data_IF_326048375498
#
_entry.id   IF_326048375498
#
_cell.length_a   1.000
_cell.length_b   1.000
_cell.length_c   1.000
_cell.angle_alpha   90.00
_cell.angle_beta   90.00
_cell.angle_gamma   90.00
#
_symmetry.space_group_name_H-M   'P 1'
#
loop_
_entity.id
_entity.type
_entity.pdbx_description
1 polymer ?
#
# COMPACT_ATOMS: atom_id res chain seq x y z
N UNK A 1 -42.88 54.72 7.43
CA UNK A 1 -41.74 54.20 5.94
C UNK A 1 -41.27 52.68 6.66
N UNK A 2 -41.64 51.58 5.67
CA UNK A 2 -42.50 51.71 4.71
C UNK A 2 -41.27 50.42 3.71
N UNK A 3 -41.41 49.65 3.80
CA UNK A 3 -40.75 48.66 2.85
C UNK A 3 -40.36 47.17 3.80
N UNK A 4 -41.11 45.81 3.63
CA UNK A 4 -41.53 44.84 2.59
C UNK A 4 -40.38 43.82 2.24
N UNK A 5 -40.19 42.57 3.34
CA UNK A 5 -39.89 41.37 2.68
C UNK A 5 -40.03 41.20 0.87
N UNK A 6 -39.59 39.87 0.19
CA UNK A 6 -39.24 38.55 0.82
C UNK A 6 -38.47 37.77 0.01
N UNK A 7 -38.27 36.16 1.18
CA UNK A 7 -37.85 34.87 0.72
C UNK A 7 -36.47 33.85 1.14
N UNK A 8 -36.86 33.11 1.65
CA UNK A 8 -37.27 31.76 0.84
C UNK A 8 -37.03 30.83 2.15
N UNK A 9 -38.16 30.23 2.32
CA UNK A 9 -38.56 29.45 3.54
C UNK A 9 -38.51 27.82 3.44
N UNK A 10 -38.05 27.44 4.04
CA UNK A 10 -38.26 25.49 4.38
C UNK A 10 -39.72 25.08 4.09
N UNK A 11 -39.75 23.31 3.48
CA UNK A 11 -40.88 22.43 3.82
C UNK A 11 -40.10 21.36 3.62
N UNK A 12 -39.85 20.42 4.13
CA UNK A 12 -40.89 19.35 4.93
C UNK A 12 -41.36 18.36 3.95
N UNK A 13 -41.03 17.18 4.08
CA UNK A 13 -41.47 15.81 3.70
C UNK A 13 -42.70 15.58 4.35
N UNK A 14 -43.78 14.95 3.73
CA UNK A 14 -44.98 14.10 3.84
C UNK A 14 -45.30 13.16 3.01
N UNK A 15 -45.41 11.98 3.16
CA UNK A 15 -45.44 10.69 3.11
C UNK A 15 -47.34 10.61 2.58
N UNK A 16 -47.59 9.99 1.81
CA UNK A 16 -49.36 9.34 1.53
C UNK A 16 -49.68 8.36 0.77
N UNK A 17 -49.81 7.11 1.46
CA UNK A 17 -50.51 5.93 1.06
C UNK A 17 -52.32 6.13 0.00
N UNK A 18 -52.52 5.50 -0.61
CA UNK A 18 -53.52 5.49 -1.23
C UNK A 18 -53.73 4.50 -2.35
N UNK A 19 -54.54 3.62 -2.02
CA UNK A 19 -55.21 2.22 -2.64
C UNK A 19 -56.53 2.54 -3.42
N UNK A 20 -57.04 2.02 -3.95
CA UNK A 20 -58.61 1.82 -4.75
C UNK A 20 -58.55 1.58 -6.34
N UNK A 21 -58.59 0.02 -7.41
CA UNK A 21 -59.47 -0.17 -7.53
C UNK A 21 -60.59 0.45 -9.09
N UNK A 22 -61.05 -0.46 -9.41
CA UNK A 22 -62.10 -0.81 -10.88
C UNK A 22 -60.85 -1.27 -11.98
N UNK A 23 -61.17 -2.27 -12.94
CA UNK A 23 -62.64 -3.38 -12.71
C UNK A 23 -62.36 -4.22 -14.19
N UNK A 24 -62.89 -5.48 -13.95
CA UNK A 24 -62.41 -6.41 -15.34
C UNK A 24 -64.08 -6.17 -15.86
N UNK A 25 -64.51 -7.05 -17.07
CA UNK A 25 -64.05 -7.75 -17.89
C UNK A 25 -64.88 -7.90 -19.19
N UNK A 26 -64.13 -8.42 -20.22
CA UNK A 26 -64.92 -9.04 -21.37
C UNK A 26 -64.27 -10.11 -22.33
N UNK A 27 -64.30 -11.17 -22.52
CA UNK A 27 -63.74 -12.14 -23.45
C UNK A 27 -65.03 -13.17 -23.77
N UNK A 28 -64.95 -14.11 -24.49
CA UNK A 28 -63.97 -14.26 -25.74
C UNK A 28 -64.93 -14.26 -27.24
N UNK A 29 -63.98 -15.16 -27.61
CA UNK A 29 -64.03 -16.07 -29.23
C UNK A 29 -62.58 -16.59 -29.53
N UNK A 30 -62.58 -17.98 -29.86
CA UNK A 30 -61.62 -18.82 -30.43
C UNK A 30 -61.72 -18.48 -31.83
N UNK A 31 -60.30 -19.12 -32.80
CA UNK A 31 -59.36 -20.29 -32.48
C UNK A 31 -59.26 -20.27 -34.01
N UNK A 32 -57.54 -20.21 -34.09
CA UNK A 32 -56.64 -21.73 -35.09
C UNK A 32 -55.74 -21.13 -35.03
N UNK A 33 -54.56 -21.79 -35.13
CA UNK A 33 -53.04 -22.45 -34.87
C UNK A 33 -52.63 -22.33 -36.28
N UNK A 34 -51.02 -21.74 -36.39
CA UNK A 34 -50.30 -22.04 -37.14
C UNK A 34 -48.84 -21.78 -36.83
N UNK A 35 -48.50 -23.10 -36.30
CA UNK A 35 -46.81 -22.96 -35.95
C UNK A 35 -46.10 -22.41 -36.22
N UNK A 36 -45.26 -21.34 -35.96
CA UNK A 36 -44.23 -21.40 -36.31
C UNK A 36 -42.59 -21.73 -35.05
N UNK A 37 -41.92 -22.20 -36.02
CA UNK A 37 -40.67 -22.78 -34.91
C UNK A 37 -39.94 -21.75 -34.18
N UNK A 38 -40.50 -21.42 -33.31
CA UNK A 38 -39.08 -20.39 -32.51
C UNK A 38 -37.74 -21.09 -32.18
N UNK A 39 -36.84 -20.33 -32.08
CA UNK A 39 -35.56 -20.31 -31.76
C UNK A 39 -34.95 -21.80 -30.15
N UNK A 40 -34.07 -22.46 -30.55
CA UNK A 40 -33.50 -23.36 -29.36
C UNK A 40 -33.60 -22.84 -27.83
N UNK A 41 -33.78 -23.92 -27.29
CA UNK A 41 -33.68 -23.10 -25.76
C UNK A 41 -32.56 -22.96 -25.48
N UNK A 42 -32.83 -21.72 -24.79
CA UNK A 42 -31.87 -21.24 -23.45
C UNK A 42 -31.78 -22.26 -22.62
N UNK A 43 -30.57 -22.85 -22.75
CA UNK A 43 -30.72 -23.65 -21.24
C UNK A 43 -30.24 -22.88 -20.13
N UNK A 44 -31.00 -22.71 -19.43
CA UNK A 44 -30.78 -21.84 -18.14
C UNK A 44 -30.01 -22.83 -17.41
N UNK A 45 -28.77 -22.53 -17.48
CA UNK A 45 -27.78 -22.83 -16.22
C UNK A 45 -27.74 -22.49 -15.31
N UNK A 46 -28.36 -23.23 -13.58
CA UNK A 46 -28.15 -22.70 -12.62
C UNK A 46 -27.34 -20.84 -12.65
N UNK A 47 -28.54 -20.63 -12.58
CA UNK A 47 -28.38 -18.75 -11.99
C UNK A 47 -27.13 -18.72 -11.01
N UNK A 48 -26.15 -19.39 -10.97
CA UNK A 48 -25.26 -19.00 -9.74
C UNK A 48 -24.99 -17.33 -9.75
N UNK A 49 -26.16 -17.13 -8.44
CA UNK A 49 -25.98 -15.60 -7.35
C UNK A 49 -24.57 -16.01 -6.42
N UNK A 50 -23.43 -15.55 -6.84
CA UNK A 50 -22.31 -15.47 -6.46
C UNK A 50 -22.45 -14.86 -5.28
N UNK A 51 -22.09 -15.39 -4.04
CA UNK A 51 -22.22 -14.45 -2.81
C UNK A 51 -20.79 -13.70 -2.89
N UNK A 52 -20.83 -12.43 -2.65
CA UNK A 52 -19.48 -11.62 -2.72
C UNK A 52 -18.94 -11.27 -4.51
N UNK A 53 -18.28 -10.50 -4.27
CA UNK A 53 -17.65 -9.67 -5.26
C UNK A 53 -16.73 -10.64 -6.59
N UNK A 54 -16.52 -12.00 -5.84
CA UNK A 54 -15.70 -12.63 -7.14
C UNK A 54 -16.98 -13.55 -8.26
N UNK A 55 -16.35 -13.83 -9.21
CA UNK A 55 -17.11 -13.89 -10.98
C UNK A 55 -16.92 -16.20 -10.13
N UNK A 56 -17.94 -16.34 -10.67
CA UNK A 56 -17.95 -17.98 -10.07
C UNK A 56 -16.58 -18.80 -10.73
N UNK A 57 -16.00 -18.46 -11.72
CA UNK A 57 -14.53 -18.48 -12.70
C UNK A 57 -13.90 -18.50 -12.09
N UNK A 58 -13.35 -17.36 -10.62
CA UNK A 58 -12.68 -17.36 -9.89
C UNK A 58 -11.16 -17.76 -9.78
N UNK A 59 -12.08 -19.41 -9.38
CA UNK A 59 -11.24 -20.47 -8.53
C UNK A 59 -9.94 -21.34 -9.71
N UNK A 60 -10.78 -21.23 -11.60
CA UNK A 60 -9.68 -21.11 -12.24
C UNK A 60 -9.00 -19.95 -12.92
N UNK A 61 -9.29 -18.73 -12.62
CA UNK A 61 -8.46 -17.78 -13.05
C UNK A 61 -7.03 -17.50 -11.60
N UNK A 62 -7.49 -17.76 -10.68
CA UNK A 62 -6.12 -18.08 -9.65
C UNK A 62 -5.95 -19.48 -9.98
N UNK A 63 -6.33 -20.29 -10.16
CA UNK A 63 -5.39 -21.52 -10.79
C UNK A 63 -4.49 -21.37 -11.79
N UNK A 64 -4.98 -20.25 -13.01
CA UNK A 64 -3.63 -20.03 -14.31
C UNK A 64 -2.47 -19.15 -13.42
N UNK A 65 -2.32 -18.26 -12.41
CA UNK A 65 -1.56 -17.57 -11.66
C UNK A 65 -0.53 -18.89 -11.62
N UNK A 66 0.20 -18.87 -12.57
CA UNK A 66 1.71 -19.66 -12.56
C UNK A 66 3.08 -19.60 -12.04
N UNK A 67 3.11 -18.01 -11.78
CA UNK A 67 4.30 -16.89 -11.84
C UNK A 67 5.36 -17.54 -12.87
N UNK A 68 5.34 -17.32 -14.20
CA UNK A 68 5.82 -18.02 -14.97
C UNK A 68 7.77 -17.32 -14.19
N UNK A 69 7.39 -15.98 -13.97
CA UNK A 69 8.95 -15.01 -13.88
C UNK A 69 9.30 -15.15 -12.64
N UNK A 70 8.78 -16.35 -11.18
CA UNK A 70 9.28 -16.31 -9.99
C UNK A 70 10.87 -17.33 -9.83
N UNK A 71 11.67 -16.64 -9.38
CA UNK A 71 12.97 -17.35 -9.15
C UNK A 71 13.02 -19.06 -8.90
N UNK A 72 13.68 -19.97 -9.88
CA UNK A 72 13.29 -21.50 -10.00
C UNK A 72 12.54 -21.49 -11.18
N UNK A 73 11.56 -21.12 -11.41
CA UNK A 73 10.27 -21.51 -12.15
C UNK A 73 10.69 -20.51 -13.79
N UNK A 74 11.34 -19.50 -13.67
CA UNK A 74 11.84 -18.70 -14.79
C UNK A 74 12.68 -19.55 -15.63
N UNK A 75 12.53 -19.64 -16.76
CA UNK A 75 13.85 -20.19 -17.57
C UNK A 75 15.18 -19.25 -17.46
N UNK A 76 14.94 -17.86 -16.59
CA UNK A 76 15.79 -17.30 -16.99
C UNK A 76 17.04 -18.03 -15.65
N UNK A 77 17.99 -18.53 -15.71
CA UNK A 77 18.29 -19.55 -14.70
C UNK A 77 19.74 -18.87 -13.97
N UNK A 78 20.62 -17.56 -15.15
CA UNK A 78 21.40 -16.38 -14.12
C UNK A 78 20.33 -15.61 -13.44
N UNK A 79 21.14 -15.24 -12.04
CA UNK A 79 20.30 -14.84 -10.64
C UNK A 79 20.26 -13.28 -11.43
N UNK A 80 21.33 -12.75 -11.99
CA UNK A 80 21.71 -11.12 -12.25
C UNK A 80 20.58 -11.02 -13.41
N UNK A 81 20.29 -11.52 -14.48
CA UNK A 81 19.48 -11.79 -15.45
C UNK A 81 18.42 -12.03 -15.30
N UNK A 82 17.38 -12.92 -14.25
CA UNK A 82 16.77 -13.04 -14.00
C UNK A 82 16.25 -11.73 -13.02
N UNK A 83 16.86 -11.43 -12.21
CA UNK A 83 16.69 -9.74 -11.27
C UNK A 83 16.00 -8.75 -11.95
N UNK A 84 17.50 -8.65 -13.28
CA UNK A 84 16.73 -7.48 -13.61
C UNK A 84 15.81 -7.71 -14.66
N UNK A 85 15.79 -8.81 -15.31
CA UNK A 85 13.92 -9.20 -15.82
C UNK A 85 13.06 -9.13 -15.08
N UNK A 86 12.93 -9.72 -13.83
CA UNK A 86 11.64 -9.92 -12.93
C UNK A 86 11.45 -8.03 -12.94
N UNK A 87 12.69 -6.85 -12.23
CA UNK A 87 12.39 -5.81 -12.16
C UNK A 87 12.20 -5.00 -13.36
N UNK A 88 12.83 -5.26 -14.77
CA UNK A 88 12.15 -4.42 -15.72
C UNK A 88 10.77 -4.91 -15.88
N UNK A 89 10.07 -5.94 -15.68
CA UNK A 89 8.53 -6.55 -16.00
C UNK A 89 7.60 -6.15 -14.72
N UNK A 90 8.22 -5.37 -13.59
CA UNK A 90 7.56 -4.98 -12.47
C UNK A 90 7.61 -3.50 -13.06
N UNK A 91 8.47 -2.93 -13.50
CA UNK A 91 8.52 -1.91 -14.02
C UNK A 91 7.45 -0.98 -14.97
N UNK A 92 7.91 -1.94 -15.79
CA UNK A 92 7.09 -2.04 -17.17
C UNK A 92 5.45 -2.41 -16.87
N UNK A 93 5.12 -2.65 -15.26
CA UNK A 93 3.51 -2.83 -15.31
C UNK A 93 3.15 -2.14 -14.04
N UNK A 94 4.16 -1.13 -13.61
CA UNK A 94 3.83 -0.01 -12.40
C UNK A 94 2.93 0.76 -13.44
N UNK A 95 2.74 1.18 -14.72
CA UNK A 95 1.91 1.89 -15.88
C UNK A 95 1.89 3.48 -15.27
N UNK A 96 3.43 3.72 -14.62
CA UNK A 96 3.68 4.85 -14.28
C UNK A 96 5.32 4.75 -15.09
N UNK A 97 5.44 5.82 -15.72
CA UNK A 97 6.99 6.06 -16.52
C UNK A 97 7.98 7.04 -15.70
N UNK A 98 9.40 6.30 -15.96
CA UNK A 98 10.16 7.02 -14.99
C UNK A 98 10.12 8.50 -14.87
N UNK A 99 10.63 8.79 -13.75
CA UNK A 99 10.63 10.15 -13.33
C UNK A 99 12.23 10.12 -12.74
N UNK A 100 13.27 9.54 -13.04
CA UNK A 100 14.36 9.97 -12.89
C UNK A 100 15.68 10.87 -13.54
N UNK A 101 14.52 11.91 -14.36
CA UNK A 101 15.36 13.12 -14.67
C UNK A 101 14.28 14.41 -14.04
N UNK A 102 13.16 13.99 -12.85
CA UNK A 102 12.92 15.32 -12.74
C UNK A 102 13.28 15.90 -11.40
N UNK A 103 13.70 16.83 -11.41
CA UNK A 103 14.28 17.38 -10.24
C UNK A 103 13.53 17.61 -9.17
N UNK A 104 14.35 17.28 -8.01
CA UNK A 104 13.63 17.09 -6.90
C UNK A 104 12.92 19.10 -6.42
N UNK A 105 13.85 20.07 -6.59
CA UNK A 105 13.47 20.82 -6.22
C UNK A 105 13.28 21.20 -4.53
N UNK A 106 14.05 20.96 -3.94
CA UNK A 106 13.38 20.63 -2.66
C UNK A 106 13.50 22.13 -1.52
N UNK A 107 12.38 22.33 -0.95
CA UNK A 107 12.32 23.35 -0.23
C UNK A 107 12.01 23.24 1.15
N UNK A 108 12.71 23.65 2.46
CA UNK A 108 13.08 23.06 3.47
C UNK A 108 12.22 24.44 4.76
N UNK A 109 11.33 23.97 5.02
CA UNK A 109 10.59 24.89 6.38
C UNK A 109 10.19 24.18 7.68
N UNK A 110 9.22 25.09 8.50
CA UNK A 110 9.38 24.68 9.53
C UNK A 110 10.05 23.89 10.55
N UNK A 111 10.88 24.19 10.62
CA UNK A 111 12.45 24.18 11.65
C UNK A 111 11.75 24.24 12.50
N UNK A 112 12.53 22.84 13.41
CA UNK A 112 12.41 23.08 15.15
C UNK A 112 13.37 22.22 15.53
N UNK A 113 14.35 22.55 16.36
CA UNK A 113 15.43 22.36 17.41
C UNK A 113 14.38 20.75 18.62
N UNK A 114 14.31 19.62 18.69
CA UNK A 114 14.18 19.00 19.20
C UNK A 114 15.17 18.47 19.96
N UNK A 115 15.09 17.19 20.73
CA UNK A 115 16.16 16.46 21.71
C UNK A 115 16.77 15.73 21.45
N UNK A 116 17.70 16.04 20.84
CA UNK A 116 18.75 14.87 19.85
C UNK A 116 19.24 15.29 18.68
N UNK A 117 17.60 15.83 17.49
CA UNK A 117 17.95 16.01 16.24
C UNK A 117 16.84 17.28 16.16
N UNK A 118 16.98 17.74 14.73
CA UNK A 118 16.41 18.93 14.46
C UNK A 118 15.09 18.35 13.02
N UNK A 119 14.04 18.98 13.34
CA UNK A 119 12.59 18.42 12.65
C UNK A 119 12.44 19.44 11.47
N UNK A 120 12.33 19.27 10.02
CA UNK A 120 12.23 20.41 8.93
C UNK A 120 10.74 19.96 8.29
N UNK A 121 10.39 20.34 7.62
CA UNK A 121 9.51 20.19 6.52
C UNK A 121 10.22 20.10 5.43
N UNK A 122 9.54 19.32 4.25
CA UNK A 122 10.67 19.07 3.22
C UNK A 122 9.73 19.31 2.13
N UNK A 123 9.26 20.21 0.74
CA UNK A 123 8.56 20.04 -0.18
C UNK A 123 9.28 19.80 -1.46
N UNK A 124 9.04 18.88 -1.96
CA UNK A 124 10.03 17.93 -2.99
C UNK A 124 9.21 17.38 -4.48
N UNK A 125 9.49 17.62 -5.93
CA UNK A 125 9.09 16.62 -6.74
C UNK A 125 9.38 15.32 -6.91
N UNK A 126 8.52 14.22 -6.33
CA UNK A 126 8.54 13.05 -6.64
C UNK A 126 8.62 12.74 -7.71
N UNK A 127 7.50 13.22 -8.33
CA UNK A 127 7.19 13.38 -9.98
C UNK A 127 7.07 14.32 -10.95
N UNK A 128 6.77 14.67 -12.17
CA UNK A 128 6.76 15.65 -12.72
C UNK A 128 5.27 16.40 -12.41
N UNK A 129 4.37 15.83 -11.60
CA UNK A 129 2.77 15.88 -11.69
C UNK A 129 2.96 16.65 -10.43
N UNK A 130 2.99 16.68 -9.59
CA UNK A 130 2.94 17.33 -8.05
C UNK A 130 4.00 17.32 -7.24
N UNK A 131 4.19 18.25 -6.11
CA UNK A 131 4.95 18.82 -5.18
C UNK A 131 4.13 18.12 -3.91
N UNK A 132 5.30 16.88 -3.23
CA UNK A 132 4.67 16.20 -1.85
C UNK A 132 5.70 17.01 -0.86
N UNK A 133 5.04 16.85 0.38
CA UNK A 133 5.19 17.67 1.35
C UNK A 133 5.87 16.72 2.61
N UNK A 134 6.60 16.38 3.02
CA UNK A 134 7.52 15.12 3.71
C UNK A 134 8.13 15.83 4.97
N UNK A 135 8.28 14.88 6.37
CA UNK A 135 8.45 15.32 7.57
C UNK A 135 9.98 14.85 6.95
N UNK A 136 11.10 15.45 7.53
CA UNK A 136 12.80 15.34 7.23
C UNK A 136 13.33 15.91 8.95
N UNK A 137 13.59 14.69 9.70
CA UNK A 137 14.24 14.43 10.85
C UNK A 137 16.23 14.26 10.85
N UNK A 138 16.46 15.27 11.42
CA UNK A 138 18.30 14.75 10.86
C UNK A 138 18.81 14.82 12.56
N UNK A 139 19.50 13.69 12.61
CA UNK A 139 20.24 13.81 13.99
C UNK A 139 21.12 15.10 14.38
N UNK A 140 21.48 15.18 15.66
CA UNK A 140 22.33 15.98 15.84
C UNK A 140 23.88 15.40 15.95
N UNK A 141 24.85 15.79 15.40
CA UNK A 141 26.28 15.34 14.94
C UNK A 141 26.66 16.13 13.90
N UNK A 142 27.86 15.28 13.16
CA UNK A 142 28.49 16.04 12.07
C UNK A 142 28.16 14.96 10.81
N UNK A 143 27.33 14.07 11.04
CA UNK A 143 27.16 12.90 9.86
C UNK A 143 28.56 12.92 9.00
N UNK A 144 28.10 12.57 7.90
CA UNK A 144 26.91 11.70 7.54
C UNK A 144 26.43 10.94 8.37
N UNK A 145 24.89 10.54 8.52
CA UNK A 145 24.11 9.78 9.01
C UNK A 145 23.36 8.11 8.06
N UNK A 146 23.60 7.30 8.63
CA UNK A 146 22.44 6.51 7.97
C UNK A 146 21.24 6.77 7.87
N UNK A 147 20.46 6.20 7.44
CA UNK A 147 19.12 7.31 6.98
C UNK A 147 17.94 6.24 6.44
N UNK A 148 16.77 6.60 7.09
CA UNK A 148 15.36 5.79 7.21
C UNK A 148 14.73 6.28 6.22
N UNK A 149 14.11 5.85 4.94
CA UNK A 149 13.11 6.23 4.38
C UNK A 149 11.73 5.64 4.98
N UNK A 150 10.72 6.24 5.67
CA UNK A 150 9.53 5.83 6.50
C UNK A 150 8.70 6.09 6.10
N UNK A 151 7.52 4.49 5.76
CA UNK A 151 6.27 4.48 4.99
C UNK A 151 5.29 3.94 5.75
N UNK A 152 4.33 4.74 5.98
CA UNK A 152 3.25 4.63 6.87
C UNK A 152 2.06 3.84 6.48
N UNK A 153 0.78 2.84 7.18
CA UNK A 153 0.66 2.12 7.16
C UNK A 153 -1.10 3.12 6.47
N UNK A 154 -1.99 2.10 5.63
CA UNK A 154 -3.55 2.16 5.10
C UNK A 154 -4.18 2.70 6.43
N UNK A 155 -4.86 2.13 7.56
CA UNK A 155 -4.96 2.09 8.54
C UNK A 155 -6.37 2.71 8.53
N UNK A 156 -6.95 3.34 7.13
CA UNK A 156 -8.11 3.99 7.18
C UNK A 156 -8.46 5.08 7.64
N UNK A 157 -7.52 5.73 8.32
CA UNK A 157 -7.02 7.16 8.76
C UNK A 157 -6.56 8.03 8.08
N UNK A 158 -7.24 8.40 7.18
CA UNK A 158 -6.77 9.35 6.11
C UNK A 158 -6.41 11.02 6.49
N UNK A 159 -6.81 11.12 7.30
CA UNK A 159 -6.64 12.78 8.43
C UNK A 159 -4.88 12.69 8.59
N UNK A 160 -4.40 11.45 8.65
CA UNK A 160 -3.07 11.87 9.17
C UNK A 160 -2.39 10.84 7.98
N UNK A 161 -1.36 10.79 7.58
CA UNK A 161 -0.27 9.86 7.20
C UNK A 161 0.88 10.21 7.59
N UNK A 162 2.29 10.90 7.07
CA UNK A 162 3.40 10.69 7.37
C UNK A 162 3.45 10.91 9.26
N UNK A 163 2.37 11.73 9.75
CA UNK A 163 2.22 12.03 11.07
C UNK A 163 1.60 10.74 12.04
N UNK A 164 1.36 9.68 11.45
CA UNK A 164 1.32 8.41 12.03
C UNK A 164 2.44 7.57 12.48
N UNK A 165 3.13 8.08 12.16
CA UNK A 165 4.88 7.56 12.26
C UNK A 165 6.01 8.76 12.77
N UNK A 166 5.80 9.76 12.77
CA UNK A 166 6.55 11.09 13.43
C UNK A 166 5.89 12.40 13.48
N UNK A 167 5.64 12.77 15.06
CA UNK A 167 4.86 13.63 15.86
C UNK A 167 4.98 14.83 15.17
N UNK A 168 3.58 15.34 14.85
CA UNK A 168 3.51 16.80 14.45
C UNK A 168 4.26 17.90 15.06
N UNK A 169 4.99 18.80 14.90
CA UNK A 169 5.51 20.08 15.27
C UNK A 169 4.78 20.91 14.75
N UNK A 170 4.46 20.89 13.30
CA UNK A 170 3.76 22.04 12.50
C UNK A 170 2.30 21.99 12.32
N UNK A 171 1.47 21.12 12.86
CA UNK A 171 0.46 21.50 13.33
C UNK A 171 -0.22 20.44 14.32
N UNK A 172 -0.87 21.56 15.13
CA UNK A 172 -1.31 20.85 16.34
C UNK A 172 -2.85 20.45 16.08
N UNK A 173 -3.25 20.47 15.08
CA UNK A 173 -4.98 20.20 14.50
C UNK A 173 -4.75 18.57 14.69
N UNK A 174 -3.64 17.85 13.92
CA UNK A 174 -3.57 16.28 13.50
C UNK A 174 -3.04 15.46 15.42
N UNK A 175 -2.13 16.37 16.36
CA UNK A 175 -1.51 16.01 16.98
C UNK A 175 -2.22 14.86 18.06
N UNK A 176 -3.85 15.04 18.38
CA UNK A 176 -4.67 13.95 19.15
C UNK A 176 -4.77 12.99 18.22
N UNK A 177 -5.25 13.05 16.84
CA UNK A 177 -5.44 12.12 15.48
C UNK A 177 -4.29 10.90 15.73
N UNK A 178 -2.46 11.93 15.83
CA UNK A 178 -1.79 11.15 15.53
C UNK A 178 -1.27 10.05 16.47
N UNK A 179 -0.96 10.86 18.16
CA UNK A 179 -1.57 10.07 19.23
C UNK A 179 -2.10 8.90 19.31
N UNK A 180 -3.74 9.45 19.20
CA UNK A 180 -4.68 8.22 19.23
C UNK A 180 -4.27 6.78 18.08
N UNK A 181 -3.69 6.99 17.19
CA UNK A 181 -3.12 6.20 16.17
C UNK A 181 -1.97 5.39 16.80
N UNK A 182 -0.73 6.33 17.37
CA UNK A 182 0.69 6.04 17.97
C UNK A 182 0.12 4.78 18.81
N UNK A 183 -0.89 5.31 19.78
CA UNK A 183 -0.97 4.33 21.16
C UNK A 183 -1.35 3.13 20.91
N UNK A 184 -2.49 3.34 19.88
CA UNK A 184 -3.28 1.51 19.54
C UNK A 184 -2.20 1.00 18.58
N UNK A 185 -1.11 1.36 17.86
CA UNK A 185 -0.59 0.60 16.85
C UNK A 185 1.25 0.54 16.78
N UNK A 186 1.25 1.64 17.71
CA UNK A 186 2.87 1.21 18.21
C UNK A 186 3.34 1.69 19.62
N UNK A 187 2.79 1.48 20.37
CA UNK A 187 2.83 1.50 21.98
C UNK A 187 2.83 3.02 22.06
N UNK A 188 2.36 4.09 21.75
CA UNK A 188 2.61 5.25 22.25
C UNK A 188 3.64 6.16 21.47
N UNK A 189 4.97 5.45 20.97
CA UNK A 189 6.08 5.90 20.22
C UNK A 189 5.25 6.55 18.80
N UNK A 190 6.39 7.44 18.79
CA UNK A 190 6.78 7.77 16.87
C UNK A 190 8.12 7.08 16.19
N UNK A 191 7.89 6.36 15.63
CA UNK A 191 8.72 5.43 15.05
C UNK A 191 10.19 6.51 14.58
N UNK A 192 9.41 7.26 13.63
CA UNK A 192 10.48 8.41 13.27
C UNK A 192 11.41 9.17 14.22
N UNK A 193 10.33 9.58 14.95
CA UNK A 193 11.29 10.34 16.10
C UNK A 193 12.04 9.39 17.41
N UNK A 194 11.98 8.21 17.25
CA UNK A 194 12.90 7.29 17.66
C UNK A 194 14.20 6.74 16.78
N UNK A 195 14.05 6.41 16.06
CA UNK A 195 14.91 6.27 14.95
C UNK A 195 15.57 7.61 14.87
N UNK A 196 15.31 8.95 15.05
CA UNK A 196 16.16 10.55 14.50
C UNK A 196 16.96 9.94 16.01
N UNK A 197 16.41 9.87 17.53
CA UNK A 197 17.12 10.01 17.98
C UNK A 197 18.02 9.10 18.65
N UNK A 198 18.16 7.77 17.60
CA UNK A 198 19.03 6.77 17.56
C UNK A 198 20.12 6.80 16.39
N UNK A 199 20.17 8.40 15.58
CA UNK A 199 21.23 8.73 15.02
C UNK A 199 20.88 8.35 13.34
N UNK A 200 19.95 8.27 13.21
CA UNK A 200 19.22 7.83 11.81
C UNK A 200 18.71 9.04 10.89
N UNK A 201 18.75 9.95 9.30
CA UNK A 201 18.17 10.84 9.09
C UNK A 201 16.92 9.92 8.84
N UNK A 202 15.62 10.59 9.03
CA UNK A 202 13.86 9.85 8.29
C UNK A 202 13.55 10.79 7.94
N UNK A 203 13.14 10.44 6.57
CA UNK A 203 12.04 11.06 5.65
C UNK A 203 10.55 10.16 5.85
N UNK A 204 9.54 10.60 6.08
CA UNK A 204 8.67 10.56 5.87
C UNK A 204 7.58 11.33 5.34
N UNK A 205 6.49 10.43 4.19
CA UNK A 205 6.35 11.22 2.82
C UNK A 205 4.24 11.09 3.28
N UNK A 206 3.56 11.56 2.90
CA UNK A 206 2.17 11.43 2.43
C UNK A 206 2.08 10.60 1.47
N UNK A 207 1.29 9.05 1.83
CA UNK A 207 0.81 8.70 0.20
C UNK A 207 -0.63 9.45 -0.29
N UNK A 208 -0.97 9.79 -1.66
CA UNK A 208 -1.93 10.12 -2.17
C UNK A 208 -3.23 9.86 -0.98
N UNK A 209 -3.58 10.86 -0.93
CA UNK A 209 -4.76 10.22 -0.33
C UNK A 209 -5.11 10.28 1.56
N UNK A 210 -3.70 10.57 1.80
CA UNK A 210 -3.62 10.84 3.54
C UNK A 210 -3.14 12.56 4.12
N UNK A 211 -3.37 12.85 4.77
CA UNK A 211 -2.50 14.09 5.32
C UNK A 211 -2.73 14.93 4.48
N UNK A 212 -1.32 15.59 3.84
CA UNK A 212 -1.73 17.06 2.93
C UNK A 212 -1.53 16.61 1.20
N UNK A 213 -2.21 15.11 1.35
CA UNK A 213 -2.49 14.81 0.03
C UNK A 213 -3.83 14.42 0.16
N UNK A 214 -4.82 13.97 0.94
CA UNK A 214 -6.00 14.39 1.52
C UNK A 214 -6.72 15.28 2.60
N UNK A 215 -7.40 14.67 3.43
CA UNK A 215 -7.89 13.21 3.07
C UNK A 215 -9.32 12.79 2.42
N UNK A 216 -8.73 11.81 2.17
CA UNK A 216 -10.05 10.58 1.01
C UNK A 216 -10.67 10.32 1.79
N UNK A 217 -12.46 9.92 1.52
CA UNK A 217 -13.40 9.35 2.50
C UNK A 217 -13.25 8.25 1.91
N UNK A 218 -13.92 7.51 2.71
CA UNK A 218 -13.46 5.94 2.80
C UNK A 218 -13.75 5.24 1.62
N UNK A 219 -14.80 5.52 0.48
CA UNK A 219 -15.57 5.29 -0.23
C UNK A 219 -15.09 5.59 -1.30
N UNK A 220 -14.25 6.44 -1.70
CA UNK A 220 -13.58 7.35 -2.94
C UNK A 220 -12.33 6.74 -3.35
N UNK A 221 -11.54 5.49 -2.64
CA UNK A 221 -10.75 4.79 -2.82
C UNK A 221 -10.44 4.14 -4.37
N UNK A 222 -11.73 3.48 -4.50
CA UNK A 222 -12.18 2.68 -5.81
C UNK A 222 -12.26 3.71 -7.04
N UNK A 223 -12.51 5.05 -6.76
CA UNK A 223 -12.92 5.68 -7.91
C UNK A 223 -11.36 6.59 -8.10
N UNK A 224 -10.79 6.71 -7.14
CA UNK A 224 -9.84 7.23 -7.74
C UNK A 224 -8.46 6.05 -8.14
N UNK A 225 -8.81 5.28 -8.01
CA UNK A 225 -8.14 3.96 -8.58
C UNK A 225 -8.43 3.71 -10.25
N UNK A 226 -9.82 3.92 -10.21
CA UNK A 226 -10.89 3.64 -11.69
C UNK A 226 -10.43 4.93 -12.53
N UNK A 227 -9.95 5.68 -12.11
CA UNK A 227 -9.56 7.34 -12.64
C UNK A 227 -8.53 7.28 -13.11
N UNK A 228 -7.23 6.80 -12.41
CA UNK A 228 -5.64 6.23 -12.62
C UNK A 228 -6.07 5.60 -13.93
N UNK A 229 -6.49 4.88 -13.69
CA UNK A 229 -6.37 3.47 -15.03
C UNK A 229 -7.13 4.21 -16.31
N UNK A 230 -8.49 4.82 -15.87
CA UNK A 230 -9.01 5.75 -17.35
C UNK A 230 -8.07 6.66 -18.01
N UNK A 231 -6.80 7.11 -16.72
CA UNK A 231 -5.80 7.83 -17.24
C UNK A 231 -5.04 7.45 -17.86
N UNK A 232 -4.45 6.25 -18.31
CA UNK A 232 -3.90 5.42 -18.13
C UNK A 232 -2.82 5.58 -17.64
N UNK A 233 -2.85 5.54 -15.90
CA UNK A 233 -1.75 5.36 -15.12
C UNK A 233 -2.29 4.18 -13.86
N UNK A 234 -1.60 4.25 -12.86
CA UNK A 234 -1.90 3.06 -11.90
C UNK A 234 -1.86 3.83 -10.35
N UNK A 235 -2.40 3.74 -9.77
CA UNK A 235 -2.37 4.64 -8.29
C UNK A 235 -1.26 3.98 -7.75
N UNK A 236 -1.25 2.18 -7.34
CA UNK A 236 -0.31 1.97 -7.17
C UNK A 236 1.30 1.75 -7.64
N UNK A 237 1.07 1.90 -8.88
CA UNK A 237 2.56 2.67 -9.50
C UNK A 237 2.92 3.76 -9.37
N UNK A 238 2.26 4.65 -8.92
CA UNK A 238 2.27 5.84 -8.70
C UNK A 238 3.46 6.19 -7.30
N UNK A 239 2.39 5.10 -6.53
CA UNK A 239 2.94 5.01 -5.12
C UNK A 239 4.59 4.69 -4.98
N UNK A 240 4.93 3.13 -5.86
CA UNK A 240 5.81 2.56 -6.04
C UNK A 240 6.85 3.73 -6.73
N UNK A 241 6.32 4.39 -7.19
CA UNK A 241 7.25 5.54 -8.33
C UNK A 241 7.97 6.35 -7.39
N UNK A 242 7.32 7.11 -6.20
CA UNK A 242 7.44 7.81 -5.63
C UNK A 242 8.34 7.71 -4.40
N UNK A 243 7.99 6.42 -3.85
CA UNK A 243 9.08 5.89 -3.29
C UNK A 243 10.26 5.98 -3.29
N UNK A 244 10.44 4.91 -4.55
CA UNK A 244 11.64 4.50 -4.88
C UNK A 244 12.38 5.85 -5.55
N UNK A 245 11.63 7.72 -5.95
CA UNK A 245 11.83 8.72 -5.77
C UNK A 245 12.71 9.25 -4.44
N UNK A 246 11.72 8.89 -3.52
CA UNK A 246 11.99 9.34 -2.09
C UNK A 246 13.26 8.57 -1.78
N UNK A 247 13.66 7.47 -1.66
CA UNK A 247 14.46 6.81 -1.49
C UNK A 247 15.72 7.34 -2.35
N UNK A 248 15.60 7.86 -3.45
CA UNK A 248 16.85 8.63 -4.31
C UNK A 248 17.18 10.31 -3.98
N UNK A 249 16.04 10.70 -3.05
CA UNK A 249 16.15 11.87 -2.45
C UNK A 249 16.56 11.59 -1.16
N UNK A 250 16.28 11.29 -0.41
CA UNK A 250 16.77 10.92 1.21
C UNK A 250 18.53 10.52 0.68
N UNK A 251 18.73 9.37 0.23
CA UNK A 251 20.67 8.85 -0.12
C UNK A 251 21.26 10.05 -1.09
N UNK A 252 20.31 11.12 -1.78
CA UNK A 252 21.18 12.09 -1.81
C UNK A 252 21.51 13.32 -1.15
N UNK A 253 20.81 13.39 -0.11
CA UNK A 253 21.40 14.59 0.74
C UNK A 253 22.86 14.78 1.25
N UNK A 254 23.59 15.69 1.23
CA UNK A 254 25.17 15.76 1.69
C UNK A 254 25.27 15.08 3.21
N UNK A 255 24.03 15.35 4.35
CA UNK A 255 24.05 14.81 5.84
C UNK A 255 24.19 13.05 5.57
N UNK A 256 23.63 12.62 4.62
CA UNK A 256 23.57 10.89 4.48
C UNK A 256 24.29 10.20 3.91
N UNK A 257 24.81 9.19 4.62
CA UNK A 257 25.53 8.35 3.52
C UNK A 257 25.09 7.36 2.73
N UNK A 258 24.96 7.34 1.56
CA UNK A 258 24.50 7.17 0.20
C UNK A 258 24.27 5.61 0.24
N UNK A 259 25.23 4.99 1.63
CA UNK A 259 25.56 2.93 1.25
C UNK A 259 24.68 3.08 2.13
N UNK A 260 24.13 3.81 3.21
CA UNK A 260 23.50 3.56 4.82
C UNK A 260 22.32 3.84 5.03
N UNK A 261 21.60 3.26 3.23
CA UNK A 261 19.73 3.65 3.67
C UNK A 261 19.20 2.45 3.73
N UNK A 262 17.79 2.67 4.44
CA UNK A 262 17.23 1.55 4.35
C UNK A 262 15.66 1.98 4.46
N UNK A 263 14.72 1.13 4.11
CA UNK A 263 13.67 1.37 4.36
C UNK A 263 12.37 0.31 5.29
N UNK A 264 11.61 1.55 6.32
CA UNK A 264 10.73 0.55 7.08
C UNK A 264 9.74 0.87 6.98
N UNK A 265 8.53 -0.18 7.22
CA UNK A 265 6.94 0.03 7.18
C UNK A 265 6.00 -0.75 7.93
N UNK A 266 5.18 -0.39 8.07
CA UNK A 266 4.13 -1.15 8.71
C UNK A 266 3.03 -1.45 7.84
N UNK A 267 1.89 -2.29 7.82
CA UNK A 267 1.21 -2.53 6.95
C UNK A 267 1.20 -2.71 5.52
N UNK A 268 0.33 -1.56 4.69
CA UNK A 268 0.69 -0.90 3.73
C UNK A 268 2.02 -0.38 3.47
N UNK A 269 2.92 0.27 4.43
CA UNK A 269 3.99 0.95 4.68
C UNK A 269 4.77 -0.08 4.23
N UNK A 270 4.43 -1.91 4.83
CA UNK A 270 5.67 -2.66 4.81
C UNK A 270 5.67 -3.44 3.37
N UNK A 271 4.34 -3.38 2.83
CA UNK A 271 4.31 -3.51 1.97
C UNK A 271 5.03 -2.22 0.60
N UNK A 272 5.30 -1.02 0.76
CA UNK A 272 6.28 -0.44 -0.01
C UNK A 272 7.44 -0.09 -0.02
N UNK A 273 7.98 -0.77 1.75
CA UNK A 273 9.07 -0.84 2.00
C UNK A 273 10.24 -2.03 1.14
N UNK A 274 9.28 -2.82 1.35
CA UNK A 274 10.10 -3.88 0.75
C UNK A 274 9.43 -3.81 -0.79
N UNK A 275 8.86 -3.09 -1.64
CA UNK A 275 8.71 -2.66 -3.15
C UNK A 275 9.61 -1.78 -3.09
N UNK A 276 9.68 -0.91 -2.57
CA UNK A 276 11.05 0.33 -2.67
C UNK A 276 12.28 -0.31 -2.67
N UNK A 277 12.82 -1.30 -2.11
CA UNK A 277 14.12 -2.49 -1.81
C UNK A 277 14.07 -2.64 -3.18
N UNK A 278 13.23 -3.12 -4.14
CA UNK A 278 12.89 -4.27 -5.10
C UNK A 278 13.71 -3.64 -6.59
N UNK A 279 12.64 -2.23 -6.84
CA UNK A 279 12.54 -1.42 -7.56
C UNK A 279 13.91 -0.48 -7.46
N UNK A 280 14.79 -0.10 -6.05
CA UNK A 280 15.75 1.16 -6.24
C UNK A 280 16.41 0.49 -5.85
N UNK A 281 17.69 0.99 -6.13
CA UNK A 281 19.29 0.56 -5.83
C UNK A 281 20.09 1.54 -4.83
N UNK A 282 18.61 2.86 -4.59
CA UNK A 282 19.73 3.71 -3.43
C UNK A 282 19.37 2.99 -1.59
N UNK A 283 18.38 1.54 -2.08
CA UNK A 283 18.19 1.06 -0.49
C UNK A 283 19.21 -0.26 -0.05
N UNK A 284 19.65 0.28 0.66
CA UNK A 284 20.66 -0.47 1.35
C UNK A 284 19.64 -2.05 1.66
N UNK A 285 19.21 -1.47 2.76
CA UNK A 285 18.30 -2.95 3.78
C UNK A 285 16.97 -2.66 3.84
N UNK A 286 15.63 -3.06 4.16
CA UNK A 286 14.49 -2.99 4.05
C UNK A 286 13.83 -3.86 5.41
N UNK A 287 12.74 -3.37 6.03
CA UNK A 287 11.93 -3.87 6.78
C UNK A 287 10.46 -3.71 6.84
N UNK A 288 9.72 -4.80 6.88
CA UNK A 288 8.36 -5.01 6.32
C UNK A 288 7.95 -5.48 7.59
N UNK A 289 7.21 -4.67 8.29
CA UNK A 289 6.09 -4.93 9.39
C UNK A 289 4.57 -5.02 9.28
N UNK A 290 3.59 -6.64 9.57
CA UNK A 290 2.74 -6.80 9.51
C UNK A 290 2.55 -6.59 7.95
N UNK A 291 3.09 -7.52 6.64
CA UNK A 291 2.92 -7.62 5.75
C UNK A 291 3.71 -8.16 4.84
N UNK A 292 3.38 -9.58 4.72
CA UNK A 292 4.00 -10.88 3.77
C UNK A 292 2.80 -11.83 3.87
N UNK A 293 2.68 -11.95 2.54
CA UNK A 293 2.04 -13.45 2.15
C UNK A 293 1.85 -13.42 0.50
N UNK A 294 1.41 -14.65 -0.12
CA UNK A 294 0.99 -14.69 -1.52
C UNK A 294 -0.36 -14.42 -1.67
N UNK A 295 -0.32 -14.33 -2.61
CA UNK A 295 -1.61 -13.71 -3.70
C UNK A 295 -2.67 -14.41 -3.50
N UNK A 296 -2.42 -15.96 -3.56
CA UNK A 296 -3.13 -16.57 -3.51
C UNK A 296 -3.75 -17.02 -2.32
N UNK A 297 -3.05 -16.77 -1.44
CA UNK A 297 -3.14 -16.89 0.10
C UNK A 297 -4.08 -15.94 0.39
N UNK A 298 -3.85 -14.48 -0.27
CA UNK A 298 -5.21 -13.46 -0.11
C UNK A 298 -6.50 -13.35 -0.73
N UNK A 299 -6.17 -13.86 -2.06
CA UNK A 299 -7.30 -14.17 -2.55
C UNK A 299 -8.52 -15.29 -2.04
N UNK A 300 -9.14 -15.51 -1.13
CA UNK A 300 -10.04 -16.27 -0.09
C UNK A 300 -10.99 -15.27 0.24
N UNK A 301 -12.20 -16.28 0.26
CA UNK A 301 -13.89 -15.10 0.45
C UNK A 301 -13.19 -14.29 2.13
N UNK A 302 -13.70 -13.51 2.19
CA UNK A 302 -14.30 -12.65 3.43
C UNK A 302 -12.43 -11.99 3.20
N UNK A 303 -11.28 -12.37 2.96
CA UNK A 303 -10.42 -11.92 2.83
C UNK A 303 -10.59 -9.80 2.83
N UNK A 304 -9.79 -8.74 3.58
CA UNK A 304 -9.36 -7.57 2.76
C UNK A 304 -9.41 -7.15 1.08
N UNK A 305 -8.62 -8.25 0.79
CA UNK A 305 -8.31 -8.32 -0.66
C UNK A 305 -9.11 -7.51 -1.61
N UNK A 306 -10.18 -8.53 -1.33
CA UNK A 306 -11.42 -8.40 -2.21
C UNK A 306 -12.64 -7.71 -1.79
N UNK A 307 -12.46 -6.72 -1.16
CA UNK A 307 -13.05 -5.55 -0.60
C UNK A 307 -12.81 -4.24 -1.49
N UNK A 308 -11.79 -4.31 -2.65
CA UNK A 308 -11.26 -3.09 -3.16
C UNK A 308 -10.95 -2.37 -1.99
N UNK A 309 -11.18 -0.97 -2.07
CA UNK A 309 -10.45 -0.18 -1.17
C UNK A 309 -8.87 -0.08 -1.14
N UNK A 310 -8.34 -0.63 0.32
CA UNK A 310 -6.84 -0.21 0.27
C UNK A 310 -5.91 -1.74 -0.60
N UNK A 311 -6.67 -2.41 -1.10
CA UNK A 311 -6.27 -3.11 -2.28
C UNK A 311 -5.79 -2.21 -3.34
N UNK A 312 -6.20 -1.18 -3.82
CA UNK A 312 -5.65 -0.81 -5.07
C UNK A 312 -4.78 -0.06 -4.70
N UNK A 313 -3.85 0.09 -3.38
CA UNK A 313 -2.64 1.00 -3.33
C UNK A 313 -1.53 0.17 -3.52
N UNK A 314 -1.92 -1.81 -3.93
CA UNK A 314 -1.18 -2.53 -3.80
C UNK A 314 -1.15 -3.40 -5.04
N UNK A 315 -2.51 -2.71 -6.14
CA UNK A 315 -2.83 -4.00 -6.90
C UNK A 315 -1.57 -3.07 -8.60
N UNK A 316 -0.97 -3.72 -8.96
CA UNK A 316 0.04 -3.54 -10.06
C UNK A 316 -0.95 -4.38 -11.02
N UNK A 317 -1.84 -3.97 -12.15
CA UNK A 317 -2.82 -4.47 -13.37
C UNK A 317 -1.77 -5.10 -14.01
N UNK A 318 -1.72 -6.89 -13.99
CA UNK A 318 -1.20 -7.64 -15.03
C UNK A 318 -0.17 -8.14 -14.68
N UNK A 319 0.62 -7.80 -13.46
CA UNK A 319 1.31 -8.13 -12.73
C UNK A 319 1.34 -9.62 -11.89
N UNK A 320 0.17 -10.24 -11.45
CA UNK A 320 0.10 -11.16 -11.35
C UNK A 320 0.03 -12.65 -11.93
N UNK A 321 0.10 -12.23 -13.70
CA UNK A 321 0.25 -13.22 -14.76
C UNK A 321 1.85 -13.67 -14.57
N UNK A 322 2.24 -12.75 -14.15
CA UNK A 322 4.08 -13.35 -14.00
C UNK A 322 4.88 -13.79 -12.84
N UNK A 323 4.70 -12.59 -11.72
CA UNK A 323 5.06 -12.49 -10.40
C UNK A 323 3.81 -12.86 -9.31
N UNK A 324 4.29 -13.13 -8.31
CA UNK A 324 3.93 -12.92 -6.98
C UNK A 324 4.37 -11.96 -6.04
N UNK A 325 3.58 -11.73 -4.81
CA UNK A 325 3.90 -10.80 -3.52
C UNK A 325 5.85 -11.02 -3.84
N UNK A 326 6.08 -12.51 -2.62
CA UNK A 326 7.52 -13.00 -2.50
C UNK A 326 8.24 -12.69 -3.70
N UNK A 327 7.95 -13.01 -5.29
CA UNK A 327 8.59 -13.14 -6.07
C UNK A 327 9.02 -11.41 -6.18
N UNK A 328 8.44 -10.81 -6.52
CA UNK A 328 8.93 -9.02 -6.72
C UNK A 328 9.77 -8.87 -5.21
N UNK A 329 9.18 -9.11 -4.08
CA UNK A 329 10.70 -8.50 -2.77
C UNK A 329 11.61 -9.31 -3.08
N UNK A 330 11.76 -10.85 -3.55
CA UNK A 330 12.68 -11.49 -4.19
C UNK A 330 13.63 -10.44 -4.62
N UNK A 331 13.29 -10.18 -5.64
CA UNK A 331 14.35 -8.93 -6.21
C UNK A 331 15.02 -8.17 -5.60
N UNK A 332 15.14 -7.67 -4.14
CA UNK A 332 15.96 -7.15 -3.69
C UNK A 332 17.32 -8.03 -3.24
N UNK A 333 17.04 -9.85 -3.39
CA UNK A 333 18.19 -10.54 -3.02
C UNK A 333 19.32 -10.15 -3.60
N UNK A 334 20.26 -10.41 -2.98
CA UNK A 334 20.88 -10.54 -1.25
C UNK A 334 20.57 -9.42 -0.27
N UNK A 335 20.15 -8.50 -0.63
CA UNK A 335 19.88 -7.46 0.64
C UNK A 335 19.47 -7.64 1.60
N UNK A 336 20.02 -7.20 2.74
CA UNK A 336 19.30 -7.32 3.95
C UNK A 336 17.84 -7.42 4.04
N UNK A 337 17.05 -7.91 4.51
CA UNK A 337 15.62 -7.92 4.75
C UNK A 337 15.10 -8.65 5.93
N UNK A 338 14.35 -7.65 6.70
CA UNK A 338 13.51 -8.44 7.44
C UNK A 338 11.70 -7.98 7.47
N UNK A 339 11.25 -9.36 7.64
CA UNK A 339 9.72 -9.41 7.71
C UNK A 339 9.28 -9.88 9.04
N UNK A 340 8.48 -9.17 9.68
CA UNK A 340 7.45 -9.49 10.43
C UNK A 340 6.06 -9.70 10.35
N UNK A 341 5.21 -10.66 11.17
CA UNK A 341 4.44 -10.78 11.14
C UNK A 341 3.60 -11.17 12.70
N UNK A 342 2.11 -10.85 13.07
CA UNK A 342 1.40 -11.17 13.79
C UNK A 342 1.02 -12.39 13.91
N UNK A 343 0.85 -13.09 14.80
CA UNK A 343 0.27 -14.32 14.22
C UNK A 343 -0.89 -14.60 14.78
N UNK A 344 -1.64 -13.37 15.19
CA UNK A 344 -3.31 -13.01 15.73
C UNK A 344 -3.34 -12.02 14.67
N UNK A 345 -2.96 -11.55 13.60
CA UNK A 345 -3.37 -10.79 12.36
C UNK A 345 -4.67 -11.47 11.77
N UNK A 346 -5.23 -10.88 11.51
CA UNK A 346 -6.69 -10.87 10.70
C UNK A 346 -6.37 -11.14 9.59
N UNK A 347 -5.76 -10.08 9.05
CA UNK A 347 -5.46 -9.46 7.89
C UNK A 347 -4.67 -10.26 6.36
N UNK A 348 -3.51 -11.26 7.27
CA UNK A 348 -2.26 -11.85 6.57
C UNK A 348 -2.37 -13.47 7.86
N UNK A 349 -3.28 -14.31 7.29
CA UNK A 349 -3.74 -15.71 7.53
C UNK A 349 -2.31 -16.19 7.67
N UNK A 350 -1.78 -16.79 8.81
CA UNK A 350 -0.51 -17.76 8.72
C UNK A 350 -0.04 -18.30 8.03
N UNK A 351 -1.03 -19.21 7.50
CA UNK A 351 -0.46 -20.48 6.19
C UNK A 351 0.27 -19.07 5.02
N UNK A 352 -1.02 -18.60 4.94
CA UNK A 352 -0.34 -17.04 3.71
C UNK A 352 1.30 -16.60 4.29
N UNK A 353 1.52 -16.35 5.25
CA UNK A 353 3.05 -15.81 6.17
C UNK A 353 3.77 -17.01 6.19
N UNK A 354 3.53 -18.03 6.33
CA UNK A 354 4.40 -19.19 5.99
C UNK A 354 5.12 -19.75 4.62
N UNK A 355 4.17 -19.78 3.68
CA UNK A 355 4.18 -20.38 2.41
C UNK A 355 5.08 -18.87 1.86
N UNK A 356 4.94 -17.43 1.81
CA UNK A 356 5.58 -16.46 1.56
C UNK A 356 6.90 -17.25 1.88
N UNK A 357 7.13 -16.68 3.45
CA UNK A 357 8.49 -17.39 4.32
C UNK A 357 9.30 -17.95 3.43
N UNK A 358 8.56 -19.56 3.30
CA UNK A 358 9.43 -20.20 2.43
C UNK A 358 10.18 -20.10 1.27
N UNK A 359 9.74 -19.30 0.81
CA UNK A 359 9.32 -18.56 -0.86
C UNK A 359 10.79 -17.71 -0.65
N UNK A 360 10.68 -16.66 0.25
CA UNK A 360 11.79 -16.06 0.40
C UNK A 360 13.09 -16.89 0.92
N UNK A 361 13.00 -17.66 2.01
CA UNK A 361 14.18 -18.46 2.41
C UNK A 361 14.80 -19.06 1.22
N UNK A 362 13.74 -19.61 0.16
CA UNK A 362 14.47 -20.42 -0.87
C UNK A 362 15.49 -19.93 -1.95
N UNK A 363 15.14 -18.19 -1.70
CA UNK A 363 15.89 -17.12 -2.87
C UNK A 363 17.14 -16.44 -2.10
N UNK A 364 17.07 -16.34 -0.94
CA UNK A 364 18.15 -16.34 -0.44
C UNK A 364 19.25 -17.22 -0.09
N UNK A 365 18.57 -18.25 0.29
CA UNK A 365 19.52 -19.55 0.30
C UNK A 365 20.06 -20.01 -1.07
N UNK A 366 19.06 -19.95 -1.78
CA UNK A 366 20.03 -19.96 -3.25
C UNK A 366 21.42 -19.12 -3.93
N UNK A 367 21.12 -17.78 -3.03
CA UNK A 367 22.49 -16.78 -3.11
C UNK A 367 23.43 -16.83 -1.57
N UNK A 368 23.36 -17.66 -1.01
CA UNK A 368 24.10 -18.33 0.02
C UNK A 368 24.17 -16.78 1.06
N UNK A 369 22.99 -15.85 1.15
CA UNK A 369 22.92 -14.81 2.12
C UNK A 369 21.91 -15.37 3.07
N UNK A 370 21.51 -16.33 3.37
CA UNK A 370 20.36 -16.66 4.11
C UNK A 370 19.94 -15.88 5.59
N UNK A 371 21.67 -15.69 5.96
CA UNK A 371 21.66 -15.03 6.73
C UNK A 371 21.51 -13.22 6.92
N UNK A 372 21.04 -12.81 5.75
CA UNK A 372 20.64 -11.53 5.60
C UNK A 372 19.28 -11.66 5.64
N UNK A 373 18.29 -12.08 5.59
CA UNK A 373 16.79 -12.95 5.66
C UNK A 373 16.76 -12.81 7.02
N UNK A 374 16.13 -11.79 7.92
CA UNK A 374 15.22 -12.44 9.36
C UNK A 374 13.88 -12.00 8.44
N UNK A 375 13.80 -13.53 9.44
CA UNK A 375 12.04 -13.70 9.06
C UNK A 375 11.26 -14.04 10.73
N UNK A 376 10.54 -13.29 10.93
CA UNK A 376 10.09 -13.68 12.59
C UNK A 376 8.11 -13.47 12.52
N UNK A 377 7.45 -14.52 13.16
CA UNK A 377 6.42 -14.09 13.22
C UNK A 377 5.90 -14.40 15.11
N UNK A 378 5.07 -13.18 15.62
CA UNK A 378 5.20 -12.96 16.94
C UNK A 378 3.81 -13.70 17.76
N UNK A 379 3.90 -14.51 17.98
CA UNK A 379 2.65 -15.63 18.14
C UNK A 379 1.02 -14.88 18.93
N UNK A 380 1.34 -14.17 19.49
CA UNK A 380 0.73 -13.26 20.87
C UNK A 380 0.60 -12.07 19.96
N UNK A 381 0.77 -11.50 18.79
CA UNK A 381 0.38 -9.81 18.50
C UNK A 381 -0.65 -10.42 16.86
N UNK A 382 -1.39 -9.03 17.21
CA UNK A 382 -2.36 -9.09 16.17
C UNK A 382 -1.28 -7.94 15.11
N UNK A 383 -2.46 -7.00 14.16
CA UNK A 383 -1.84 -6.09 13.64
C UNK A 383 -1.06 -5.11 14.08
N UNK A 384 -0.30 -5.19 14.28
CA UNK A 384 0.49 -3.89 15.24
C UNK A 384 2.27 -3.84 15.11
N UNK A 385 2.16 -2.51 15.28
CA UNK A 385 4.31 -2.81 15.51
C UNK A 385 4.50 -1.99 16.59
N UNK A 386 4.85 -2.47 17.96
CA UNK A 386 4.80 -2.98 19.22
C UNK A 386 5.95 -2.30 19.60
N UNK A 387 6.51 -1.91 20.40
CA UNK A 387 7.95 -1.41 20.84
C UNK A 387 8.67 -2.53 21.25
N UNK A 388 8.65 -3.51 21.71
CA UNK A 388 9.48 -5.00 21.57
C UNK A 388 9.87 -5.15 19.92
N UNK A 389 9.33 -5.20 19.42
CA UNK A 389 9.01 -5.02 17.39
C UNK A 389 9.91 -4.04 16.97
N UNK A 390 9.82 -2.91 17.45
CA UNK A 390 10.05 -1.90 17.32
C UNK A 390 11.93 -1.29 17.31
N UNK A 391 12.05 -1.95 18.89
CA UNK A 391 13.51 -2.30 19.19
C UNK A 391 14.21 -3.34 18.92
N UNK A 392 13.49 -4.14 18.17
CA UNK A 392 14.23 -5.50 17.61
C UNK A 392 14.73 -5.22 15.88
N UNK A 393 13.39 -4.38 15.43
CA UNK A 393 14.17 -3.61 13.92
C UNK A 393 15.06 -2.68 14.20
N UNK A 394 15.08 -1.71 15.51
CA UNK A 394 16.44 -0.96 15.01
C UNK A 394 17.27 -1.69 15.31
N UNK A 395 17.58 -2.32 16.65
CA UNK A 395 18.58 -3.30 16.56
C UNK A 395 19.13 -3.88 15.58
N UNK A 396 18.23 -4.45 14.67
CA UNK A 396 18.74 -5.35 13.33
C UNK A 396 19.29 -3.97 12.18
N UNK A 397 18.71 -2.57 12.01
CA UNK A 397 19.23 -1.30 11.71
C UNK A 397 20.58 -1.57 11.63
N UNK A 398 20.81 -1.08 13.10
CA UNK A 398 22.39 -1.54 13.39
C UNK A 398 23.59 -1.66 13.04
N UNK A 399 22.76 -3.24 12.70
CA UNK A 399 24.04 -4.06 12.38
C UNK A 399 24.21 -4.54 10.66
N UNK A 400 23.00 -4.03 10.17
CA UNK A 400 23.07 -4.05 8.64
C UNK A 400 23.03 -2.52 7.77
N UNK A 401 23.36 -1.49 8.78
CA UNK A 401 23.49 -0.34 7.61
C UNK A 401 24.83 0.36 8.60
#
# INVERSE_FOLDING_TARGET
>A
MGARDPGVGRRAFVAGTGAALLTGAVAPADARAAAVEGPAAVVEGPTAVVDGPLPDFHPALKAELTFPLAWGKSPIRDFGAWRRAARAKVEELLVVGSQDRTPYAPEFTDRRRQDGYTSELVTLSLTRHERVRAALLTPDGPGPFPAVLLLHDHGAKFDIGKEKLVRPWYDDTRLASAQGWSERYFSGRFVGDELARRGYVVLCADALGWGDRGPLAYDQQQALASNFFNLGSSLAGLMAREDARAAGFLAGLDRVDRGRVAAVGFSMGAFRAWQAAALSDDLAAAAAVCWMTGLKEMMVPGNNTLRGQSSYYMLHPGLPRFLDFPDVASIAAPGPMLFFDGGLDPLFPADGVRAAHDRLRAVWRSRHAEERLHLKSWPDLGHVFVDRMQDEVFSWLDTVL
#
